data_IF_341456705255
#
_entry.id   IF_341456705255
#
_cell.length_a   1.000
_cell.length_b   1.000
_cell.length_c   1.000
_cell.angle_alpha   90.00
_cell.angle_beta   90.00
_cell.angle_gamma   90.00
#
_symmetry.space_group_name_H-M   'P 1'
#
loop_
_entity.id
_entity.type
_entity.pdbx_description
1 polymer ?
#
# COMPACT_ATOMS: atom_id res chain seq x y z
N UNK A 1 33.32 0.98 6.89
CA UNK A 1 31.80 0.20 7.68
C UNK A 1 32.08 -1.01 7.70
N UNK A 2 32.77 -1.54 6.81
CA UNK A 2 32.75 -3.20 6.81
C UNK A 2 33.76 -4.15 7.64
N UNK A 3 34.39 -3.62 8.42
CA UNK A 3 35.68 -3.82 8.91
C UNK A 3 35.02 -3.61 10.77
N UNK A 4 33.62 -2.99 10.66
CA UNK A 4 33.48 -2.56 12.54
C UNK A 4 32.20 -3.25 12.36
N UNK A 5 31.55 -4.11 11.52
CA UNK A 5 30.32 -4.79 12.08
C UNK A 5 30.58 -5.68 12.91
N UNK A 6 30.72 -5.73 14.02
CA UNK A 6 30.34 -6.87 15.05
C UNK A 6 29.21 -6.38 15.56
N UNK A 7 28.40 -7.07 15.51
CA UNK A 7 26.86 -7.13 15.89
C UNK A 7 25.64 -6.76 14.99
N UNK A 8 24.39 -6.28 14.93
CA UNK A 8 23.64 -5.89 14.38
C UNK A 8 23.03 -4.64 14.14
N UNK A 9 22.68 -3.91 13.04
CA UNK A 9 22.23 -2.68 12.71
C UNK A 9 21.08 -2.45 12.37
N UNK A 10 20.14 -1.94 12.76
CA UNK A 10 18.23 -1.77 12.59
C UNK A 10 18.43 0.03 11.93
N UNK A 11 17.71 -0.60 10.63
CA UNK A 11 18.15 1.53 10.11
C UNK A 11 16.35 1.35 9.89
N UNK A 12 15.50 2.36 10.67
CA UNK A 12 14.38 2.80 10.79
C UNK A 12 14.29 3.94 9.41
N UNK A 13 13.73 3.28 8.31
CA UNK A 13 13.51 4.24 7.08
C UNK A 13 12.17 4.75 7.18
N UNK A 14 11.63 5.85 7.36
CA UNK A 14 10.51 6.35 7.55
C UNK A 14 10.25 7.59 6.35
N UNK A 15 8.85 7.84 6.37
CA UNK A 15 8.67 8.83 5.43
C UNK A 15 8.80 10.15 5.85
N UNK A 16 8.99 11.21 5.24
CA UNK A 16 9.81 12.54 5.19
C UNK A 16 8.25 13.20 5.84
N UNK A 17 7.43 12.82 5.89
CA UNK A 17 5.90 13.69 6.59
C UNK A 17 6.19 13.26 7.91
N UNK A 18 6.48 11.83 8.63
CA UNK A 18 5.94 11.70 9.95
C UNK A 18 7.06 12.29 10.30
N UNK A 19 7.63 13.73 10.71
CA UNK A 19 8.36 14.45 11.58
C UNK A 19 7.96 13.71 13.21
N UNK A 20 6.70 14.82 13.72
CA UNK A 20 6.20 13.88 14.80
C UNK A 20 6.69 12.66 15.25
N UNK A 21 5.79 11.58 14.72
CA UNK A 21 6.29 9.99 15.15
C UNK A 21 7.90 10.05 15.21
N UNK A 22 8.67 10.63 14.66
CA UNK A 22 10.21 10.11 14.43
C UNK A 22 10.70 10.88 15.21
N UNK A 23 10.57 11.69 16.08
CA UNK A 23 10.80 12.46 16.73
C UNK A 23 10.57 11.42 18.64
N UNK A 24 9.26 11.23 18.60
CA UNK A 24 8.53 10.52 19.72
C UNK A 24 9.29 8.90 19.52
N UNK A 25 9.58 7.93 18.63
CA UNK A 25 10.49 6.90 18.03
C UNK A 25 12.11 7.27 18.40
N UNK A 26 12.98 8.18 18.22
CA UNK A 26 13.87 9.03 18.73
C UNK A 26 14.25 9.12 20.14
N UNK A 27 12.90 9.67 20.89
CA UNK A 27 13.49 9.50 22.21
C UNK A 27 13.12 8.24 22.77
N UNK A 28 12.11 7.40 22.11
CA UNK A 28 12.26 5.54 22.83
C UNK A 28 13.98 5.10 22.46
N UNK A 29 14.02 5.45 21.35
CA UNK A 29 15.17 4.49 21.26
C UNK A 29 16.92 5.10 22.03
N UNK A 30 16.29 6.82 22.60
CA UNK A 30 17.52 7.08 23.46
C UNK A 30 17.24 6.98 25.00
N UNK A 31 15.87 6.53 25.15
CA UNK A 31 15.76 5.65 26.96
C UNK A 31 16.39 4.53 26.64
N UNK A 32 16.49 3.30 25.56
CA UNK A 32 16.55 2.20 25.32
C UNK A 32 18.02 1.92 25.47
N UNK A 33 18.71 3.36 24.68
CA UNK A 33 20.04 3.47 25.19
C UNK A 33 20.77 2.93 26.23
N UNK A 34 20.01 4.27 26.97
CA UNK A 34 19.92 4.77 28.60
C UNK A 34 19.99 3.54 29.28
N UNK A 35 18.85 2.34 29.71
CA UNK A 35 18.65 1.80 29.77
C UNK A 35 19.79 0.35 29.46
N UNK A 36 20.61 0.57 28.73
CA UNK A 36 21.22 -0.59 28.45
C UNK A 36 20.49 -1.75 27.76
N UNK A 37 19.57 -1.45 27.03
CA UNK A 37 19.12 -2.51 25.97
C UNK A 37 19.41 -2.53 24.93
N UNK A 38 20.25 -0.99 24.62
CA UNK A 38 20.89 -0.97 23.01
C UNK A 38 22.27 -0.72 23.51
N UNK A 39 22.90 -0.43 22.10
CA UNK A 39 24.07 -0.34 21.81
C UNK A 39 25.51 -1.58 22.04
N UNK A 40 26.15 -1.51 23.01
CA UNK A 40 27.44 -2.72 23.48
C UNK A 40 26.79 -3.04 24.60
N UNK A 41 27.13 -4.44 23.86
CA UNK A 41 26.33 -5.32 25.11
C UNK A 41 24.81 -5.34 25.61
N UNK A 42 24.25 -5.30 24.66
CA UNK A 42 22.68 -4.72 24.87
C UNK A 42 21.98 -5.93 25.20
N UNK A 43 21.57 -5.63 26.58
CA UNK A 43 20.44 -6.27 27.43
C UNK A 43 21.41 -7.00 28.23
N UNK A 44 22.40 -7.00 28.29
CA UNK A 44 23.77 -7.87 28.74
C UNK A 44 23.92 -9.09 27.96
N UNK A 45 23.77 -9.31 26.77
CA UNK A 45 23.78 -10.14 26.34
C UNK A 45 24.96 -10.62 25.64
N UNK A 46 26.09 -9.88 25.59
CA UNK A 46 27.01 -9.86 24.99
C UNK A 46 27.12 -9.36 23.62
N UNK A 47 25.89 -9.06 23.13
CA UNK A 47 25.54 -8.53 21.58
C UNK A 47 25.53 -7.33 21.60
N UNK A 48 25.81 -6.98 19.87
CA UNK A 48 25.89 -4.92 20.34
C UNK A 48 24.84 -4.95 19.24
N UNK A 49 23.90 -3.84 19.48
CA UNK A 49 22.81 -3.41 18.65
C UNK A 49 22.57 -2.24 18.45
N UNK A 50 22.97 -1.53 17.42
CA UNK A 50 22.55 -0.07 17.33
C UNK A 50 21.40 -0.15 16.35
N UNK A 51 20.48 0.89 16.45
CA UNK A 51 18.99 1.22 15.97
C UNK A 51 19.24 2.83 15.41
N UNK A 52 19.09 3.29 13.98
CA UNK A 52 18.87 4.68 13.33
C UNK A 52 17.81 4.69 12.80
N UNK A 53 17.34 5.86 12.64
CA UNK A 53 16.21 6.77 12.16
C UNK A 53 16.97 7.53 11.06
N UNK A 54 16.34 6.95 9.87
CA UNK A 54 16.26 8.05 8.42
C UNK A 54 15.11 8.06 7.97
N UNK A 55 15.07 9.90 7.69
CA UNK A 55 13.72 10.00 7.09
C UNK A 55 13.77 10.11 5.71
N UNK A 56 13.30 9.58 5.06
CA UNK A 56 12.80 10.09 3.66
C UNK A 56 12.37 10.96 3.02
N UNK A 57 12.52 11.56 1.46
CA UNK A 57 12.40 12.49 1.16
C UNK A 57 10.62 12.80 0.12
N UNK A 58 9.83 11.74 0.95
CA UNK A 58 8.52 11.61 0.28
C UNK A 58 8.59 10.98 -1.50
N UNK A 59 9.12 10.21 -1.67
CA UNK A 59 9.47 8.88 -2.52
C UNK A 59 8.39 8.19 -2.67
N UNK A 60 7.41 7.72 -3.44
CA UNK A 60 6.66 6.70 -2.67
C UNK A 60 7.42 5.22 -3.29
N UNK A 61 7.89 5.23 -4.46
CA UNK A 61 8.88 4.09 -4.50
C UNK A 61 10.00 3.92 -3.78
N UNK A 62 10.52 4.32 -2.89
CA UNK A 62 11.56 4.09 -1.75
C UNK A 62 10.66 3.35 -0.93
N UNK A 63 9.29 3.01 -1.11
CA UNK A 63 8.03 1.55 -0.27
C UNK A 63 8.78 0.31 -0.58
N UNK A 64 9.16 0.20 -1.51
CA UNK A 64 9.93 -0.84 -2.65
C UNK A 64 10.92 -0.84 -1.79
N UNK A 65 11.43 -2.69 -1.61
CA UNK A 65 12.98 -2.84 -0.52
C UNK A 65 13.88 -2.66 -0.98
N UNK A 66 14.27 -2.70 -2.33
CA UNK A 66 15.41 -2.50 -2.82
C UNK A 66 15.51 -0.77 -3.02
N UNK A 67 14.81 -0.56 -3.33
CA UNK A 67 14.59 1.71 -3.76
C UNK A 67 14.66 1.77 -2.65
N UNK A 68 14.40 1.24 -1.34
CA UNK A 68 14.30 1.94 0.31
C UNK A 68 16.00 1.21 0.39
N UNK A 69 16.67 0.56 0.22
CA UNK A 69 18.35 0.56 -0.24
C UNK A 69 19.12 1.43 -0.48
N UNK A 70 18.54 1.37 -1.82
CA UNK A 70 19.67 2.36 -3.36
C UNK A 70 19.47 4.00 -2.28
N UNK A 71 18.28 4.27 -1.43
CA UNK A 71 17.74 5.23 -0.61
C UNK A 71 18.40 5.38 0.09
N UNK A 72 18.75 4.50 1.15
CA UNK A 72 19.45 4.80 2.08
C UNK A 72 21.18 4.71 1.88
N UNK A 73 21.40 4.31 0.67
CA UNK A 73 23.15 4.58 0.27
C UNK A 73 22.87 5.37 -0.26
N UNK A 74 22.05 6.42 -0.34
CA UNK A 74 22.17 8.07 -1.36
C UNK A 74 22.52 7.90 -2.80
N UNK A 75 21.61 6.96 -3.00
CA UNK A 75 21.60 6.56 -4.58
C UNK A 75 20.23 6.75 -4.98
N UNK A 76 19.85 6.91 -5.87
CA UNK A 76 18.39 7.05 -6.71
C UNK A 76 18.08 6.11 -6.47
N UNK A 77 16.43 5.94 -5.56
CA UNK A 77 15.25 5.47 -5.25
C UNK A 77 14.82 4.30 -6.02
N UNK A 78 15.75 3.37 -6.86
CA UNK A 78 15.16 2.56 -7.87
C UNK A 78 15.59 0.90 -7.86
N UNK A 79 14.38 0.47 -7.79
CA UNK A 79 14.66 -1.09 -7.40
C UNK A 79 15.48 -1.71 -8.23
N UNK A 80 15.94 -2.76 -7.40
CA UNK A 80 17.19 -3.51 -8.18
C UNK A 80 16.59 -4.63 -8.42
N UNK A 81 17.22 -5.59 -9.78
CA UNK A 81 16.94 -6.87 -9.96
C UNK A 81 17.29 -8.11 -9.11
N UNK A 82 15.97 -8.78 -9.38
CA UNK A 82 16.37 -10.15 -8.06
C UNK A 82 16.62 -11.08 -9.18
N UNK A 83 17.40 -12.14 -8.80
CA UNK A 83 18.67 -12.17 -7.42
C UNK A 83 19.60 -11.23 -8.49
N UNK A 84 20.59 -10.93 -7.07
CA UNK A 84 20.46 -11.36 -5.65
C UNK A 84 19.33 -10.77 -4.76
N UNK A 85 18.77 -11.54 -3.60
CA UNK A 85 18.27 -10.80 -2.68
C UNK A 85 18.63 -9.96 -1.67
N UNK A 86 17.88 -9.30 -1.16
CA UNK A 86 18.64 -8.66 0.00
C UNK A 86 19.19 -9.16 1.15
N UNK A 87 18.54 -10.79 1.76
CA UNK A 87 18.97 -11.51 2.70
C UNK A 87 20.38 -12.01 1.98
N UNK A 88 21.06 -12.04 0.79
CA UNK A 88 22.30 -12.04 0.77
C UNK A 88 23.05 -10.97 0.19
N UNK A 89 22.51 -10.26 -0.28
CA UNK A 89 23.48 -8.45 -0.96
C UNK A 89 22.44 -7.44 -0.23
N UNK A 90 22.59 -6.82 0.62
CA UNK A 90 21.51 -5.51 0.65
C UNK A 90 22.14 -4.49 1.19
N UNK A 91 21.27 -3.59 1.97
CA UNK A 91 22.15 -2.67 2.30
C UNK A 91 23.88 -2.65 2.88
N UNK A 92 24.52 -1.74 1.84
CA UNK A 92 25.60 -2.00 1.72
C UNK A 92 26.51 -2.71 1.39
N UNK A 93 26.43 -3.80 0.78
CA UNK A 93 26.27 -5.50 -0.01
C UNK A 93 25.89 -6.19 1.46
N UNK A 94 25.73 -6.38 2.46
CA UNK A 94 25.64 -6.76 4.25
C UNK A 94 24.01 -7.48 3.89
N UNK A 95 24.39 -8.79 3.91
CA UNK A 95 23.12 -9.38 4.32
C UNK A 95 21.65 -8.54 5.06
N UNK A 96 20.45 -8.05 4.31
CA UNK A 96 19.43 -7.14 4.81
C UNK A 96 18.45 -7.82 5.24
N UNK A 97 17.68 -8.08 5.49
CA UNK A 97 15.63 -8.56 5.90
C UNK A 97 15.55 -7.09 6.25
N UNK A 98 14.26 -6.97 5.34
CA UNK A 98 13.32 -5.39 5.40
C UNK A 98 12.09 -6.37 5.86
N UNK A 99 11.52 -5.30 6.56
CA UNK A 99 10.10 -5.55 7.60
C UNK A 99 9.91 -4.26 7.63
N UNK A 100 8.14 -4.29 7.38
CA UNK A 100 7.26 -3.45 7.75
C UNK A 100 7.18 -2.91 9.22
N UNK A 101 6.75 -1.85 10.24
CA UNK A 101 7.18 -1.65 10.82
C UNK A 101 5.98 -2.30 11.68
N UNK A 102 4.81 -2.34 11.17
CA UNK A 102 3.49 -2.96 11.58
C UNK A 102 3.86 -4.14 12.38
N UNK A 103 4.57 -5.02 11.09
CA UNK A 103 4.93 -6.38 11.31
C UNK A 103 5.74 -6.60 13.08
N UNK A 104 7.09 -5.53 12.51
CA UNK A 104 7.74 -5.74 13.86
C UNK A 104 7.30 -5.34 15.33
N UNK A 105 6.22 -4.43 15.46
CA UNK A 105 5.81 -3.86 16.48
C UNK A 105 5.01 -4.58 17.37
N UNK A 106 4.56 -5.80 16.50
CA UNK A 106 3.06 -6.91 17.24
C UNK A 106 4.60 -7.98 17.86
N UNK A 107 5.93 -7.98 17.62
CA UNK A 107 6.63 -9.23 17.83
C UNK A 107 6.76 -9.05 19.13
N UNK A 108 7.16 -8.18 20.39
CA UNK A 108 7.07 -8.07 21.60
C UNK A 108 6.30 -8.64 22.06
N UNK A 109 4.55 -8.45 21.89
CA UNK A 109 3.53 -8.89 22.23
C UNK A 109 3.51 -10.33 21.84
N UNK A 110 3.54 -10.84 21.29
CA UNK A 110 3.62 -12.44 20.26
C UNK A 110 4.85 -13.07 21.30
N UNK A 111 5.85 -12.50 21.49
CA UNK A 111 7.11 -13.35 22.50
C UNK A 111 6.20 -13.43 23.77
N UNK A 112 5.88 -11.95 24.27
CA UNK A 112 5.31 -12.52 25.87
C UNK A 112 3.85 -13.65 25.80
N UNK A 113 3.27 -13.29 24.99
CA UNK A 113 1.90 -14.20 25.01
C UNK A 113 2.06 -15.33 24.17
N UNK A 114 2.84 -15.53 23.43
CA UNK A 114 3.09 -16.94 22.70
C UNK A 114 2.05 -16.72 21.08
N UNK A 115 2.75 -17.50 19.84
CA UNK A 115 2.45 -17.64 19.16
C UNK A 115 0.52 -18.24 18.85
N UNK A 116 0.56 -19.42 19.38
CA UNK A 116 -0.82 -19.69 19.56
C UNK A 116 -1.97 -18.77 20.15
N UNK A 117 -1.72 -17.78 20.99
CA UNK A 117 -2.75 -16.80 21.49
C UNK A 117 -3.36 -16.36 20.14
N UNK A 118 -2.01 -15.03 19.40
CA UNK A 118 -1.89 -14.35 18.42
C UNK A 118 -3.09 -15.08 17.29
N UNK A 119 -2.41 -16.17 16.88
CA UNK A 119 -2.93 -17.01 15.36
C UNK A 119 -4.63 -17.16 16.30
N UNK A 120 -4.90 -17.10 17.85
CA UNK A 120 -6.45 -17.54 17.76
C UNK A 120 -7.41 -16.09 17.53
N UNK A 121 -6.69 -15.01 16.95
CA UNK A 121 -7.30 -13.43 16.25
C UNK A 121 -7.46 -14.02 14.64
N UNK A 122 -8.75 -13.64 13.87
CA UNK A 122 -8.98 -14.08 13.08
C UNK A 122 -9.85 -14.96 12.18
N UNK A 123 -9.24 -15.38 11.34
CA UNK A 123 -9.83 -16.76 10.67
C UNK A 123 -8.71 -17.51 10.23
N UNK A 124 -9.01 -18.90 9.92
CA UNK A 124 -8.31 -20.08 10.00
C UNK A 124 -7.13 -19.27 8.56
N UNK A 125 -6.29 -19.47 8.55
CA UNK A 125 -4.77 -18.95 7.42
C UNK A 125 -4.60 -17.88 7.28
N UNK A 126 -5.53 -16.66 7.86
CA UNK A 126 -5.79 -15.42 8.01
C UNK A 126 -5.75 -14.88 9.40
N UNK A 127 -4.62 -15.28 10.38
CA UNK A 127 -4.84 -15.52 11.47
C UNK A 127 -4.31 -13.66 11.59
N UNK A 128 -4.35 -13.21 13.32
CA UNK A 128 -3.77 -12.24 14.07
C UNK A 128 -4.93 -10.74 13.41
N UNK A 129 -4.10 -9.60 14.45
CA UNK A 129 -4.87 -8.31 13.56
C UNK A 129 -4.11 -7.71 13.23
N UNK A 130 -4.79 -6.32 12.34
CA UNK A 130 -4.44 -5.68 11.59
C UNK A 130 -4.75 -4.34 11.57
N UNK A 131 -4.06 -3.17 11.06
CA UNK A 131 -4.74 -1.29 11.77
C UNK A 131 -5.30 -1.37 10.18
N UNK A 132 -6.53 -1.30 10.39
CA UNK A 132 -7.32 -0.63 9.11
C UNK A 132 -6.92 0.64 9.21
N UNK A 133 -6.63 1.69 7.96
CA UNK A 133 -6.85 3.00 8.28
C UNK A 133 -8.46 3.26 7.28
N UNK A 134 -9.29 4.00 7.80
CA UNK A 134 -10.50 3.97 6.65
C UNK A 134 -10.66 5.49 6.39
N UNK A 135 -10.78 6.16 5.61
CA UNK A 135 -10.92 7.02 4.74
C UNK A 135 -12.04 7.66 4.01
N UNK A 136 -11.81 8.71 2.84
CA UNK A 136 -13.01 9.16 2.19
C UNK A 136 -14.40 9.16 3.05
N UNK A 137 -15.41 8.98 2.00
CA UNK A 137 -16.86 9.19 2.16
C UNK A 137 -17.46 8.64 3.82
N UNK A 138 -16.47 8.58 4.72
CA UNK A 138 -17.45 8.05 5.91
C UNK A 138 -17.53 9.48 6.97
N UNK A 139 -18.71 9.35 7.80
CA UNK A 139 -18.49 9.87 8.81
C UNK A 139 -17.56 10.44 9.96
N UNK A 140 -16.54 9.53 10.25
CA UNK A 140 -15.59 9.27 10.94
C UNK A 140 -14.29 9.00 10.71
N UNK A 141 -13.56 9.51 9.94
CA UNK A 141 -11.88 9.15 9.20
C UNK A 141 -11.23 8.22 10.44
N UNK A 142 -11.03 6.85 10.68
CA UNK A 142 -10.14 6.41 11.83
C UNK A 142 -9.10 5.35 11.22
N UNK A 143 -8.15 5.47 12.30
CA UNK A 143 -7.32 3.89 12.16
C UNK A 143 -7.55 3.04 13.92
N UNK A 144 -7.97 1.63 13.34
CA UNK A 144 -8.64 0.51 14.11
C UNK A 144 -7.81 -0.93 14.05
N UNK A 145 -7.08 -1.25 15.06
CA UNK A 145 -6.91 -2.42 15.07
C UNK A 145 -7.93 -3.59 15.02
N UNK A 146 -8.41 -4.51 14.78
CA UNK A 146 -9.32 -5.41 14.43
C UNK A 146 -8.42 -6.63 14.33
N UNK A 147 -9.73 -7.62 13.99
CA UNK A 147 -9.30 -9.06 13.50
C UNK A 147 -8.80 -9.24 11.85
N UNK A 148 -8.31 -10.32 11.69
CA UNK A 148 -8.24 -10.37 10.45
C UNK A 148 -9.39 -11.26 10.01
N UNK A 149 -9.94 -10.39 9.30
CA UNK A 149 -11.65 -11.36 8.48
C UNK A 149 -12.86 -10.58 8.98
N UNK A 150 -12.41 -9.70 9.34
CA UNK A 150 -14.11 -8.66 9.83
C UNK A 150 -14.60 -8.69 8.84
N UNK A 151 -15.81 -8.19 8.63
CA UNK A 151 -16.60 -7.62 7.33
C UNK A 151 -16.30 -6.06 6.69
N UNK A 152 -16.12 -5.96 5.81
CA UNK A 152 -16.02 -4.98 5.51
C UNK A 152 -16.82 -3.68 5.50
N UNK A 153 -18.39 -3.97 5.68
CA UNK A 153 -19.11 -3.51 6.24
C UNK A 153 -19.11 -2.74 8.02
N UNK A 154 -18.70 -3.92 8.54
CA UNK A 154 -18.63 -3.60 10.02
C UNK A 154 -18.16 -2.61 10.37
N UNK A 155 -16.53 -2.13 9.56
CA UNK A 155 -15.55 -1.67 9.65
C UNK A 155 -15.97 -0.03 9.45
N UNK A 156 -16.89 -0.25 8.44
CA UNK A 156 -17.83 1.16 7.68
C UNK A 156 -18.22 1.80 8.88
N UNK A 157 -19.20 1.00 9.64
CA UNK A 157 -20.72 1.17 10.04
C UNK A 157 -20.38 1.05 11.20
N UNK A 158 -18.95 0.49 11.89
CA UNK A 158 -19.11 0.66 13.25
C UNK A 158 -18.00 1.60 13.97
N UNK A 159 -16.99 1.50 13.06
CA UNK A 159 -15.79 2.35 13.53
C UNK A 159 -15.74 3.30 12.66
N UNK A 160 -15.95 3.42 11.24
CA UNK A 160 -16.09 4.91 10.62
C UNK A 160 -17.54 5.48 10.87
N UNK A 161 -18.49 5.19 11.58
CA UNK A 161 -20.00 6.11 11.54
C UNK A 161 -20.42 5.64 10.56
N UNK A 162 -20.20 5.00 9.62
CA UNK A 162 -21.04 4.57 8.07
C UNK A 162 -20.75 5.73 6.88
N UNK A 163 -20.98 5.01 6.02
CA UNK A 163 -20.83 6.00 4.79
C UNK A 163 -21.34 7.73 4.99
N UNK A 164 -21.02 8.41 4.49
CA UNK A 164 -22.35 9.59 4.28
C UNK A 164 -23.23 9.52 3.43
N UNK A 165 -24.94 10.10 4.17
CA UNK A 165 -25.90 9.53 3.43
C UNK A 165 -26.14 8.11 3.52
N UNK A 166 -25.76 7.29 4.35
CA UNK A 166 -25.58 5.94 4.78
C UNK A 166 -25.11 4.80 3.33
N UNK A 167 -25.34 3.56 3.98
CA UNK A 167 -25.07 2.64 2.98
C UNK A 167 -25.71 2.76 1.67
N UNK A 168 -26.42 3.48 1.45
CA UNK A 168 -27.19 2.92 0.16
C UNK A 168 -26.80 4.61 -0.92
N UNK A 169 -25.89 4.94 -0.30
CA UNK A 169 -25.25 6.12 -0.71
C UNK A 169 -23.60 5.27 -0.88
N UNK A 170 -23.52 4.44 -0.93
CA UNK A 170 -22.02 4.13 -1.31
C UNK A 170 -21.63 3.48 -2.79
N UNK A 171 -20.87 3.98 -3.62
CA UNK A 171 -20.30 3.56 -5.19
C UNK A 171 -19.66 2.54 -5.54
N UNK A 172 -18.62 2.75 -4.41
CA UNK A 172 -17.12 1.91 -4.44
C UNK A 172 -16.28 1.65 -3.14
N UNK A 173 -15.93 0.68 -2.73
CA UNK A 173 -14.47 1.06 -2.03
C UNK A 173 -13.37 0.27 -2.88
N UNK A 174 -12.32 1.23 -2.25
CA UNK A 174 -10.72 0.54 -2.68
C UNK A 174 -10.31 -0.38 -0.69
N UNK A 175 -10.22 -1.12 -0.91
CA UNK A 175 -10.16 -1.90 0.51
C UNK A 175 -8.37 -1.64 1.06
N UNK A 176 -7.52 -1.87 0.38
CA UNK A 176 -6.20 -1.94 0.60
C UNK A 176 -4.95 -0.74 -0.07
N UNK A 177 -5.54 0.38 -0.08
CA UNK A 177 -4.71 1.17 -0.61
C UNK A 177 -4.88 1.98 -2.17
N UNK A 178 -4.22 2.79 -2.42
CA UNK A 178 -4.17 3.43 -4.13
C UNK A 178 -3.88 2.27 -5.06
N UNK A 179 -3.41 0.92 -4.79
CA UNK A 179 -2.56 -0.04 -5.55
C UNK A 179 -3.88 -1.16 -5.87
N UNK A 180 -5.11 -1.20 -5.01
CA UNK A 180 -5.82 -2.35 -5.08
C UNK A 180 -6.73 -1.98 -5.84
N UNK A 181 -7.40 -3.04 -6.74
CA UNK A 181 -8.48 -2.62 -7.18
C UNK A 181 -9.99 -2.49 -6.72
N UNK A 182 -10.65 -1.40 -6.72
CA UNK A 182 -12.04 -1.29 -6.30
C UNK A 182 -12.86 -2.44 -6.52
N UNK A 183 -13.30 -2.18 -5.25
CA UNK A 183 -15.24 -3.01 -5.55
C UNK A 183 -15.72 -2.32 -4.88
N UNK A 184 -16.96 -2.95 -5.86
CA UNK A 184 -17.98 -2.32 -6.28
C UNK A 184 -19.19 -2.71 -4.72
N UNK A 185 -20.22 -1.77 -4.71
CA UNK A 185 -21.19 -1.88 -3.54
C UNK A 185 -21.91 -3.59 -3.29
N UNK A 186 -21.98 -4.08 -3.92
CA UNK A 186 -22.48 -5.13 -4.35
C UNK A 186 -21.54 -6.08 -3.48
N UNK A 187 -20.19 -6.30 -4.25
CA UNK A 187 -19.16 -7.14 -3.37
C UNK A 187 -19.13 -6.46 -1.71
N UNK A 188 -18.78 -5.13 -1.74
CA UNK A 188 -18.71 -4.73 -0.34
C UNK A 188 -19.73 -4.93 1.13
N UNK A 189 -21.36 -5.33 0.27
CA UNK A 189 -22.18 -6.22 1.21
C UNK A 189 -21.80 -7.52 2.34
N UNK A 190 -20.69 -8.31 1.58
CA UNK A 190 -20.66 -9.15 2.43
C UNK A 190 -19.05 -10.02 2.28
N UNK A 191 -17.78 -9.28 1.77
CA UNK A 191 -16.62 -9.08 1.46
C UNK A 191 -16.01 -9.20 3.12
N UNK A 192 -14.85 -10.05 3.56
CA UNK A 192 -14.23 -9.96 4.57
C UNK A 192 -12.84 -9.28 4.02
N UNK A 193 -12.31 -8.92 5.28
CA UNK A 193 -11.02 -7.90 5.28
C UNK A 193 -9.89 -9.12 5.36
N UNK A 194 -9.47 -10.04 4.75
CA UNK A 194 -8.41 -10.79 4.74
C UNK A 194 -7.93 -11.31 2.91
N UNK A 195 -6.51 -11.86 3.93
CA UNK A 195 -5.78 -12.10 2.12
C UNK A 195 -7.02 -12.74 1.21
N UNK A 196 -7.53 -13.96 1.34
CA UNK A 196 -7.67 -15.23 0.53
C UNK A 196 -9.41 -14.73 -0.22
N UNK A 197 -10.11 -14.08 0.90
CA UNK A 197 -11.35 -13.28 0.47
C UNK A 197 -11.26 -12.14 -0.68
N UNK A 198 -10.37 -11.54 -0.46
CA UNK A 198 -9.88 -10.46 -1.41
C UNK A 198 -9.35 -10.70 -2.59
N UNK A 199 -8.48 -11.54 -2.46
CA UNK A 199 -7.94 -11.81 -3.63
C UNK A 199 -9.11 -12.89 -4.45
N UNK A 200 -10.37 -13.63 -4.16
CA UNK A 200 -11.52 -14.06 -4.53
C UNK A 200 -12.27 -12.98 -5.09
N UNK A 201 -12.28 -11.90 -4.91
CA UNK A 201 -13.02 -10.72 -5.46
C UNK A 201 -11.88 -10.62 -6.22
N UNK A 202 -10.72 -10.22 -6.60
CA UNK A 202 -9.87 -9.87 -7.57
C UNK A 202 -9.30 -8.68 -6.98
N UNK A 203 -9.38 -8.24 -5.80
CA UNK A 203 -8.72 -7.09 -5.01
C UNK A 203 -7.53 -7.85 -4.40
N UNK A 204 -7.17 -6.98 -3.45
CA UNK A 204 -5.90 -7.63 -2.05
C UNK A 204 -6.48 -6.74 -0.49
N UNK A 205 -5.64 -7.09 -0.10
CA UNK A 205 -6.18 -6.50 1.39
C UNK A 205 -4.59 -5.23 1.43
N UNK A 206 -3.39 -5.47 0.50
CA UNK A 206 -2.58 -4.48 0.61
C UNK A 206 -2.14 -3.57 1.89
N UNK A 207 -2.34 -2.38 2.02
CA UNK A 207 -2.13 -1.82 3.44
C UNK A 207 -3.03 -1.66 4.24
N UNK A 208 -4.39 -2.20 3.83
CA UNK A 208 -5.59 -2.23 4.26
C UNK A 208 -6.13 -0.32 4.67
N UNK A 209 -5.49 0.31 3.62
CA UNK A 209 -5.81 1.55 3.95
C UNK A 209 -7.10 1.60 3.06
N UNK A 210 -8.18 1.68 3.67
CA UNK A 210 -9.88 1.51 2.91
C UNK A 210 -9.84 2.89 2.93
N UNK A 211 -10.54 3.27 1.28
CA UNK A 211 -11.26 4.48 0.60
C UNK A 211 -12.38 4.42 0.39
N UNK A 212 -13.33 4.82 0.99
CA UNK A 212 -14.83 4.88 0.93
C UNK A 212 -15.34 5.87 -0.38
N UNK A 213 -15.45 5.56 -1.23
CA UNK A 213 -16.52 6.85 -2.30
C UNK A 213 -17.38 5.94 -2.38
N UNK A 214 -18.20 7.11 -2.30
CA UNK A 214 -19.80 7.87 -2.35
C UNK A 214 -20.18 8.01 -3.76
N UNK A 215 -21.81 8.05 -4.12
CA UNK A 215 -22.06 8.06 -5.60
C UNK A 215 -22.04 9.81 -5.80
N UNK A 216 -21.92 10.61 -4.79
CA UNK A 216 -20.94 12.22 -5.27
C UNK A 216 -20.05 12.15 -6.04
N UNK A 217 -19.13 10.84 -6.06
CA UNK A 217 -17.88 11.44 -6.69
C UNK A 217 -18.00 10.68 -8.08
N UNK A 218 -17.62 10.94 -8.80
CA UNK A 218 -17.21 10.87 -10.32
C UNK A 218 -16.11 9.47 -9.79
N UNK A 219 -16.58 7.95 -10.17
CA UNK A 219 -15.21 7.32 -9.94
C UNK A 219 -14.51 7.33 -11.22
N UNK A 220 -14.54 7.67 -12.42
CA UNK A 220 -13.80 7.81 -13.44
C UNK A 220 -12.74 8.60 -13.16
N UNK A 221 -12.94 10.21 -12.51
CA UNK A 221 -11.77 11.05 -11.97
C UNK A 221 -11.24 10.55 -10.82
N UNK A 222 -12.28 9.94 -9.84
CA UNK A 222 -11.21 9.29 -8.73
C UNK A 222 -10.20 8.29 -9.28
N UNK A 223 -10.29 7.50 -10.30
CA UNK A 223 -8.82 6.45 -11.03
C UNK A 223 -7.98 7.21 -11.72
N UNK A 224 -8.46 8.15 -12.58
CA UNK A 224 -7.79 9.34 -13.37
C UNK A 224 -6.86 9.77 -12.49
N UNK A 225 -7.40 9.97 -10.85
CA UNK A 225 -6.32 11.11 -10.25
C UNK A 225 -5.06 9.69 -9.58
N UNK A 226 -5.63 8.64 -9.20
CA UNK A 226 -5.04 8.09 -8.69
C UNK A 226 -3.90 7.12 -9.69
N UNK A 227 -4.13 7.21 -11.32
CA UNK A 227 -3.11 7.09 -12.15
C UNK A 227 -2.24 8.32 -12.45
N UNK A 228 -2.95 9.21 -11.92
CA UNK A 228 -1.61 10.52 -12.26
C UNK A 228 -0.57 10.55 -11.03
N UNK A 229 -1.31 10.02 -9.67
CA UNK A 229 0.27 9.65 -9.09
C UNK A 229 1.04 8.64 -9.20
N UNK A 230 0.60 7.63 -9.74
CA UNK A 230 1.45 6.62 -10.06
C UNK A 230 2.29 6.98 -11.53
N UNK A 231 1.64 7.94 -12.41
CA UNK A 231 2.92 8.56 -13.46
C UNK A 231 4.04 9.80 -12.60
N UNK A 232 3.30 10.42 -11.94
CA UNK A 232 4.60 11.23 -11.12
C UNK A 232 5.27 10.74 -10.24
N UNK A 233 4.98 9.20 -9.82
CA UNK A 233 5.46 8.18 -8.39
C UNK A 233 6.69 7.68 -9.14
N UNK A 234 6.57 6.99 -10.42
CA UNK A 234 7.41 6.21 -11.30
C UNK A 234 8.78 6.63 -10.85
N UNK A 235 9.58 5.81 -10.71
CA UNK A 235 11.16 5.84 -10.59
C UNK A 235 11.79 6.21 -12.56
N UNK A 236 10.77 5.62 -13.37
CA UNK A 236 11.13 5.81 -15.10
C UNK A 236 12.43 4.86 -15.57
N UNK A 237 12.49 3.35 -14.36
CA UNK A 237 13.56 2.72 -14.99
C UNK A 237 12.85 1.61 -15.79
N UNK A 238 11.85 1.06 -15.48
CA UNK A 238 11.33 0.00 -16.95
C UNK A 238 10.65 0.59 -17.42
N UNK A 239 10.66 0.68 -19.12
CA UNK A 239 9.61 1.60 -19.92
C UNK A 239 8.49 1.17 -19.56
N UNK A 240 7.63 -0.18 -19.60
CA UNK A 240 6.14 -0.39 -19.97
C UNK A 240 5.90 0.80 -18.85
N UNK A 241 5.86 1.20 -17.30
CA UNK A 241 5.98 1.27 -16.14
C UNK A 241 6.21 3.44 -16.56
N UNK A 242 6.99 3.52 -17.32
CA UNK A 242 7.63 4.75 -17.21
C UNK A 242 6.62 5.26 -17.99
N UNK A 243 6.36 4.74 -19.36
CA UNK A 243 5.66 5.40 -20.53
C UNK A 243 4.04 4.92 -19.92
N UNK A 244 3.85 3.62 -19.80
CA UNK A 244 2.69 3.16 -19.73
C UNK A 244 1.44 3.87 -18.61
N UNK A 245 2.16 4.09 -17.55
CA UNK A 245 1.36 4.97 -16.27
C UNK A 245 0.72 6.35 -17.12
N UNK A 246 2.01 6.87 -18.04
CA UNK A 246 1.45 8.16 -18.79
C UNK A 246 0.72 7.96 -19.47
N UNK A 247 0.50 6.80 -20.30
CA UNK A 247 -0.35 6.52 -21.16
C UNK A 247 -1.96 6.28 -20.67
N UNK A 248 -1.83 5.72 -19.59
CA UNK A 248 -3.52 5.14 -18.89
C UNK A 248 -3.95 6.45 -18.20
N UNK A 249 -3.08 7.34 -17.97
CA UNK A 249 -3.50 8.95 -17.15
C UNK A 249 -4.21 9.35 -17.55
N UNK A 250 -3.68 9.81 -19.23
CA UNK A 250 -3.85 10.71 -20.64
C UNK A 250 -5.37 10.05 -21.10
N UNK A 251 -5.51 8.82 -20.78
CA UNK A 251 -6.39 8.09 -21.36
C UNK A 251 -7.68 8.25 -20.36
N UNK A 252 -7.44 7.73 -19.44
CA UNK A 252 -8.26 8.47 -18.28
C UNK A 252 -8.72 9.44 -18.42
N UNK A 253 -8.15 10.75 -18.91
CA UNK A 253 -8.21 11.97 -18.32
C UNK A 253 -9.25 12.25 -19.43
N UNK A 254 -9.50 11.77 -20.64
CA UNK A 254 -10.07 11.91 -22.04
C UNK A 254 -11.16 10.80 -21.95
N UNK A 255 -11.39 10.48 -21.21
CA UNK A 255 -12.65 9.35 -20.98
C UNK A 255 -13.02 9.97 -20.08
N UNK A 256 -12.58 10.41 -18.92
CA UNK A 256 -13.42 11.45 -17.85
C UNK A 256 -14.11 12.54 -18.18
N UNK A 257 -13.51 13.21 -19.61
CA UNK A 257 -13.84 14.62 -20.12
C UNK A 257 -15.05 14.23 -21.26
N UNK A 258 -15.61 12.50 -21.83
CA UNK A 258 -15.95 12.17 -22.49
C UNK A 258 -15.48 12.36 -24.06
N UNK A 259 -14.38 12.36 -24.06
CA UNK A 259 -13.64 13.15 -25.15
C UNK A 259 -12.87 11.54 -25.84
N UNK A 260 -12.84 10.41 -25.36
CA UNK A 260 -12.67 9.07 -25.96
C UNK A 260 -13.95 8.39 -26.83
N UNK A 261 -13.24 7.49 -27.14
CA UNK A 261 -13.80 6.18 -28.55
C UNK A 261 -14.62 5.51 -27.31
N UNK A 262 -15.68 4.53 -27.14
CA UNK A 262 -15.82 3.19 -26.65
C UNK A 262 -14.74 2.37 -26.60
N UNK A 263 -14.43 2.43 -27.92
CA UNK A 263 -13.00 1.20 -28.49
C UNK A 263 -12.13 1.57 -28.00
N UNK A 264 -11.57 2.70 -27.04
CA UNK A 264 -10.29 2.81 -26.22
C UNK A 264 -10.18 2.26 -24.63
N UNK A 265 -11.56 2.15 -24.38
CA UNK A 265 -11.84 1.13 -22.88
C UNK A 265 -10.68 0.01 -23.07
N UNK A 266 -10.99 -0.65 -24.45
CA UNK A 266 -10.41 -1.94 -24.57
C UNK A 266 -8.54 -1.39 -24.51
N UNK A 267 -8.28 -0.62 -25.42
CA UNK A 267 -6.83 -0.02 -25.64
C UNK A 267 -6.45 0.09 -24.08
N UNK A 268 -7.57 0.43 -23.29
CA UNK A 268 -6.77 1.02 -21.79
C UNK A 268 -6.38 -0.08 -21.25
N UNK A 269 -7.22 -1.17 -21.48
CA UNK A 269 -7.24 -2.20 -20.58
C UNK A 269 -5.87 -3.11 -20.62
N UNK A 270 -6.04 -3.20 -22.76
CA UNK A 270 -4.87 -3.67 -23.08
C UNK A 270 -3.45 -3.03 -22.70
N UNK A 271 -3.04 -1.50 -22.69
CA UNK A 271 -2.42 -1.00 -21.81
C UNK A 271 -1.55 -2.01 -20.39
N UNK A 272 -2.68 -1.43 -19.61
CA UNK A 272 -2.25 -2.17 -18.37
C UNK A 272 -2.19 -3.35 -18.24
N UNK A 273 -2.14 -4.70 -19.47
CA UNK A 273 -1.67 -6.04 -19.74
C UNK A 273 -0.33 -5.59 -20.04
N UNK A 274 0.10 -4.66 -20.42
CA UNK A 274 1.20 -4.37 -21.01
C UNK A 274 2.43 -4.23 -20.10
N UNK A 275 2.03 -3.50 -18.37
CA UNK A 275 2.44 -3.22 -17.86
C UNK A 275 2.87 -3.85 -16.15
N UNK A 276 1.63 -4.87 -15.88
CA UNK A 276 1.61 -6.06 -15.36
C UNK A 276 2.10 -6.98 -15.57
N UNK A 277 3.03 -7.41 -14.55
CA UNK A 277 3.94 -8.54 -15.07
C UNK A 277 5.31 -8.33 -16.20
N UNK A 278 5.26 -6.76 -16.38
CA UNK A 278 6.35 -6.75 -17.54
C UNK A 278 7.65 -5.29 -16.99
N UNK A 279 7.33 -5.35 -15.14
CA UNK A 279 7.99 -4.02 -14.89
C UNK A 279 9.37 -5.12 -13.22
N UNK A 280 9.91 -4.28 -13.57
CA UNK A 280 11.03 -5.20 -12.50
C UNK A 280 10.30 -5.11 -10.86
N UNK A 281 9.39 -3.79 -10.37
CA UNK A 281 8.79 -4.50 -9.24
C UNK A 281 7.14 -4.14 -9.67
N UNK A 282 6.47 -4.25 -7.95
CA UNK A 282 5.23 -4.74 -8.18
C UNK A 282 4.61 -3.27 -8.21
N UNK A 283 5.09 -2.20 -8.45
CA UNK A 283 4.82 -0.87 -8.79
C UNK A 283 3.93 -0.91 -9.85
N UNK A 284 4.79 -1.61 -10.99
CA UNK A 284 3.55 -1.75 -12.56
C UNK A 284 2.19 -2.19 -12.34
N UNK A 285 2.14 -3.19 -11.02
CA UNK A 285 1.15 -4.19 -11.11
C UNK A 285 0.30 -2.87 -9.87
N UNK A 286 0.54 -2.32 -9.15
CA UNK A 286 -0.25 -0.84 -8.12
C UNK A 286 -0.54 0.06 -9.31
N UNK A 287 0.38 0.29 -10.91
CA UNK A 287 -0.22 0.95 -11.00
C UNK A 287 -1.41 1.05 -12.32
N UNK A 288 -1.89 -0.27 -12.47
CA UNK A 288 -2.19 -1.06 -13.68
C UNK A 288 -3.89 -1.49 -12.86
N UNK A 289 -3.61 -2.27 -11.52
CA UNK A 289 -4.82 -2.88 -10.99
C UNK A 289 -5.87 -1.53 -10.05
N UNK A 290 -5.81 -0.46 -10.49
CA UNK A 290 -7.03 0.33 -9.79
C UNK A 290 -7.81 0.68 -11.15
N UNK A 291 -7.00 0.54 -12.78
CA UNK A 291 -7.53 0.63 -13.60
C UNK A 291 -8.28 -0.31 -14.20
N UNK A 292 -7.79 -1.74 -14.00
CA UNK A 292 -8.48 -2.95 -14.26
C UNK A 292 -9.78 -3.15 -13.56
N UNK A 293 -9.28 -2.68 -12.28
CA UNK A 293 -11.22 -2.67 -11.31
C UNK A 293 -11.88 -1.89 -11.77
N UNK A 294 -11.29 -0.38 -12.30
CA UNK A 294 -12.64 0.92 -12.84
C UNK A 294 -13.21 -0.18 -13.97
N UNK A 295 -12.41 -0.53 -15.15
CA UNK A 295 -12.92 -0.99 -16.27
C UNK A 295 -13.81 -2.36 -15.91
N UNK A 296 -13.48 -2.87 -15.04
CA UNK A 296 -14.57 -4.74 -14.50
C UNK A 296 -15.36 -3.73 -13.83
N UNK A 297 -15.75 -2.94 -12.53
CA UNK A 297 -16.85 -3.05 -12.44
C UNK A 297 -17.76 -1.65 -12.72
N UNK A 298 -17.26 -0.55 -13.48
CA UNK A 298 -17.61 0.40 -13.93
C UNK A 298 -18.00 0.72 -15.89
N UNK A 299 -17.84 -0.19 -16.20
CA UNK A 299 -17.49 -0.30 -17.67
C UNK A 299 -18.68 0.39 -18.34
N UNK A 300 -20.09 -0.19 -18.26
CA UNK A 300 -21.23 0.74 -18.58
C UNK A 300 -21.49 2.17 -18.03
N UNK A 301 -20.99 2.78 -17.52
CA UNK A 301 -20.87 4.36 -16.97
C UNK A 301 -20.26 4.88 -17.87
N UNK A 302 -18.93 4.08 -17.91
CA UNK A 302 -17.50 4.95 -18.96
C UNK A 302 -18.74 4.87 -20.39
N UNK A 303 -18.81 3.74 -20.94
CA UNK A 303 -19.94 3.70 -22.36
C UNK A 303 -21.07 4.81 -22.44
N UNK A 304 -21.83 4.62 -21.70
CA UNK A 304 -22.79 5.79 -21.36
C UNK A 304 -22.39 7.10 -21.61
N UNK A 305 -21.10 7.71 -20.98
CA UNK A 305 -20.61 8.60 -21.27
C UNK A 305 -19.95 9.31 -21.95
N UNK A 306 -19.79 8.20 -22.83
CA UNK A 306 -18.76 8.64 -23.91
C UNK A 306 -19.80 8.36 -25.48
N UNK A 307 -20.63 7.88 -24.93
CA UNK A 307 -21.93 7.96 -26.14
C UNK A 307 -22.94 9.03 -25.92
N UNK A 308 -23.09 9.50 -24.74
CA UNK A 308 -23.77 10.83 -24.61
C UNK A 308 -23.61 12.14 -25.27
N UNK A 309 -22.25 12.26 -25.22
CA UNK A 309 -21.48 13.12 -25.26
C UNK A 309 -21.82 13.36 -26.71
N UNK A 310 -21.68 12.35 -27.54
CA UNK A 310 -21.45 12.71 -29.23
C UNK A 310 -22.85 12.59 -29.68
N UNK A 311 -23.93 13.00 -28.61
CA UNK A 311 -25.38 13.24 -29.31
C UNK A 311 -25.96 14.71 -29.12
N UNK A 312 -24.85 15.43 -28.72
CA UNK A 312 -25.05 17.13 -28.03
C UNK A 312 -24.05 17.85 -29.15
#
# INVERSE_FOLDING_TARGET
IHERLVGSEMCIRDRGEYIAESKILQEAIDEAYKEGLLGKNACGTGFDLDIYIHLGAGAYICGEETALLESLEGNKGQPRLKPPFPALIGLYGCPTIVNNVETIAVVPTILRRGGKWFAGFGRPKNTGTKIFCISGNVNNPCNVEEEMGIPLKDLIEKHAGGVIGGWDNLQAVIPGGSSMPLLSKSICETIKMDFDSLVEAKSGLGTAGIVVIDKSQDIVKVIARIARFYKHESCGQCTPCREGSGWMWRMLERIAKGDAEVAELDMLMDVTKQIEGHTICAFGEGSSWPVQGLLRHFRTEMEERLTHKKNI
#
